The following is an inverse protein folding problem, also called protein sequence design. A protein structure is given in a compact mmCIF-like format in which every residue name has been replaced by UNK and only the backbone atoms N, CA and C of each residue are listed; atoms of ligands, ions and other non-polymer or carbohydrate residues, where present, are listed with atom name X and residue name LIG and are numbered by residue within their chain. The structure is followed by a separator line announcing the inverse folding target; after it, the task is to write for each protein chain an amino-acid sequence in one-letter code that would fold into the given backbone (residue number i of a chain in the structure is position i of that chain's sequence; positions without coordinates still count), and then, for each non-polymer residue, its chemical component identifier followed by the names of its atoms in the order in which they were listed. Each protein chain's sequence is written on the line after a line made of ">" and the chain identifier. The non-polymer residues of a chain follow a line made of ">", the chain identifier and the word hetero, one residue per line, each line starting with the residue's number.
data_IF_637602858571
#
_entry.id   IF_637602858571
#
_cell.length_a   1.000
_cell.length_b   1.000
_cell.length_c   1.000
_cell.angle_alpha   90.00
_cell.angle_beta   90.00
_cell.angle_gamma   90.00
#
_symmetry.space_group_name_H-M   'P 1'
#
loop_
_entity.id
_entity.type
_entity.pdbx_description
1 polymer ?
#
# COMPACT_ATOMS: atom_id res chain seq x y z
N UNK A 1 -27.68 33.51 57.82
CA UNK A 1 -28.73 33.67 56.54
C UNK A 1 -28.01 33.97 55.55
N UNK A 2 -27.56 33.40 54.40
CA UNK A 2 -27.53 33.38 52.98
C UNK A 2 -27.11 32.72 52.12
N UNK A 3 -27.79 32.30 51.21
CA UNK A 3 -27.18 31.16 50.31
C UNK A 3 -26.57 31.76 49.04
N UNK A 4 -25.75 31.06 49.00
CA UNK A 4 -25.47 31.25 46.92
C UNK A 4 -25.64 29.80 46.67
N UNK A 5 -26.98 29.94 45.26
CA UNK A 5 -28.22 29.79 44.32
C UNK A 5 -26.59 29.51 43.68
N UNK A 6 -25.57 28.43 43.35
CA UNK A 6 -24.96 28.49 42.04
C UNK A 6 -25.66 27.83 40.64
N UNK A 7 -25.56 28.38 40.07
CA UNK A 7 -25.98 27.94 38.14
C UNK A 7 -25.42 27.21 37.96
N UNK A 8 -25.42 25.33 37.96
CA UNK A 8 -24.40 24.95 37.20
C UNK A 8 -25.16 24.93 35.60
N UNK A 9 -24.04 25.05 34.64
CA UNK A 9 -24.66 25.16 33.70
C UNK A 9 -23.79 23.72 32.70
N UNK A 10 -24.91 22.66 32.43
CA UNK A 10 -24.18 21.41 31.93
C UNK A 10 -24.34 21.91 30.33
N UNK A 11 -22.63 21.75 29.71
CA UNK A 11 -22.34 21.78 28.81
C UNK A 11 -22.30 20.44 27.78
N UNK A 12 -23.46 19.57 27.11
CA UNK A 12 -23.55 18.61 26.44
C UNK A 12 -23.12 18.82 25.32
N UNK A 13 -21.86 18.14 25.31
CA UNK A 13 -21.06 17.89 23.25
C UNK A 13 -21.86 17.12 23.16
N UNK A 14 -22.67 17.27 22.09
CA UNK A 14 -23.31 16.50 20.72
C UNK A 14 -22.42 16.01 20.01
N UNK A 15 -21.41 15.08 20.59
CA UNK A 15 -20.94 14.42 19.23
C UNK A 15 -21.12 13.64 18.06
N UNK A 16 -21.89 14.78 17.30
CA UNK A 16 -21.94 14.41 15.51
C UNK A 16 -20.84 13.53 15.20
N UNK A 17 -21.21 12.10 15.14
CA UNK A 17 -20.55 11.34 14.15
C UNK A 17 -20.62 11.39 13.13
N UNK A 18 -19.28 12.07 12.42
CA UNK A 18 -19.18 11.99 10.94
C UNK A 18 -18.83 10.31 10.72
N UNK A 19 -19.86 10.11 9.14
CA UNK A 19 -19.79 8.77 9.11
C UNK A 19 -18.40 8.66 8.19
N UNK A 20 -17.95 7.54 8.89
CA UNK A 20 -16.60 7.12 7.92
C UNK A 20 -16.50 6.74 7.06
N UNK A 21 -16.01 7.66 5.96
CA UNK A 21 -16.01 7.59 4.92
C UNK A 21 -15.20 6.41 4.03
N UNK A 22 -15.82 5.37 3.50
CA UNK A 22 -14.96 4.22 3.04
C UNK A 22 -13.47 4.91 2.60
N UNK A 23 -12.86 4.46 2.78
CA UNK A 23 -11.10 5.31 2.72
C UNK A 23 -11.14 4.17 1.10
N UNK A 24 -11.11 5.64 -0.21
CA UNK A 24 -11.01 4.93 -1.25
C UNK A 24 -9.51 4.23 -1.61
N UNK A 25 -8.98 3.23 -2.18
CA UNK A 25 -8.22 1.85 -2.61
C UNK A 25 -7.44 3.05 -3.86
N UNK A 26 -6.81 3.14 -3.68
CA UNK A 26 -5.63 3.80 -5.08
C UNK A 26 -4.63 3.07 -5.16
N UNK A 27 -4.51 2.19 -6.11
CA UNK A 27 -3.79 1.27 -7.02
C UNK A 27 -2.68 1.56 -7.77
N UNK A 28 -1.45 1.25 -7.15
CA UNK A 28 -0.01 1.59 -7.60
C UNK A 28 0.27 0.45 -8.16
N UNK A 29 1.02 0.69 -9.62
CA UNK A 29 1.85 -0.45 -10.44
C UNK A 29 3.38 -0.74 -9.92
N UNK A 30 4.13 -1.66 -9.50
CA UNK A 30 4.96 -2.09 -8.71
C UNK A 30 6.03 -2.73 -9.97
N UNK A 31 6.96 -1.83 -10.58
CA UNK A 31 7.80 -3.11 -11.42
C UNK A 31 9.09 -2.51 -10.94
N UNK A 32 9.98 -3.68 -11.83
CA UNK A 32 11.42 -3.07 -12.04
C UNK A 32 11.60 -1.28 -12.81
N UNK A 33 12.81 -0.99 -12.21
CA UNK A 33 13.42 0.52 -13.04
C UNK A 33 14.10 -0.17 -14.13
N UNK A 34 12.80 0.79 -15.55
CA UNK A 34 14.16 0.53 -16.78
C UNK A 34 15.16 1.31 -16.84
N UNK A 35 15.76 2.05 -15.76
CA UNK A 35 16.88 2.96 -16.33
C UNK A 35 18.10 2.34 -15.62
N UNK A 36 18.01 1.60 -14.58
CA UNK A 36 19.01 1.28 -14.11
C UNK A 36 18.92 -0.43 -15.08
N UNK A 37 18.43 -1.10 -14.66
CA UNK A 37 18.36 -2.85 -15.88
C UNK A 37 16.99 -3.34 -15.31
N UNK A 38 16.25 -4.24 -16.13
CA UNK A 38 15.34 -5.09 -16.36
C UNK A 38 15.72 -6.49 -15.76
N UNK A 39 15.75 -6.83 -14.74
CA UNK A 39 16.37 -8.56 -14.63
C UNK A 39 14.96 -9.75 -15.09
N UNK A 40 13.85 -9.05 -14.66
CA UNK A 40 12.65 -10.00 -15.06
C UNK A 40 11.57 -9.27 -15.73
N UNK A 41 11.26 -8.16 -15.36
CA UNK A 41 10.80 -7.24 -16.19
C UNK A 41 8.86 -7.43 -15.85
N UNK A 42 8.83 -8.18 -14.26
CA UNK A 42 7.22 -8.69 -14.02
C UNK A 42 6.82 -6.90 -13.14
N UNK A 43 5.77 -7.35 -12.81
CA UNK A 43 4.69 -6.10 -11.85
C UNK A 43 3.43 -6.52 -11.47
N UNK A 44 3.49 -5.87 -10.43
CA UNK A 44 2.29 -6.58 -9.40
C UNK A 44 1.02 -5.00 -9.45
N UNK A 45 -0.12 -5.15 -8.49
CA UNK A 45 -0.78 -3.76 -8.66
C UNK A 45 -0.53 -3.39 -6.72
N UNK A 46 -0.22 -2.32 -5.88
CA UNK A 46 0.17 -2.05 -4.76
C UNK A 46 -1.26 -1.64 -4.48
N UNK A 47 -2.22 -1.86 -3.88
CA UNK A 47 -3.01 -1.31 -3.30
C UNK A 47 -3.14 -0.50 -1.99
N UNK A 48 -3.45 0.83 -2.04
CA UNK A 48 -3.49 2.06 -0.66
C UNK A 48 -4.26 2.48 -0.44
N UNK A 49 -4.70 2.47 0.76
CA UNK A 49 -5.61 3.08 0.86
C UNK A 49 -5.90 4.16 2.27
N UNK A 50 -4.46 4.05 2.71
CA UNK A 50 -4.06 5.34 4.00
C UNK A 50 -3.58 6.34 3.19
N UNK A 51 -4.03 7.59 3.11
CA UNK A 51 -3.41 8.71 2.28
C UNK A 51 -2.46 9.35 2.59
N UNK A 52 -1.53 8.76 3.39
CA UNK A 52 -0.22 9.09 4.09
C UNK A 52 0.59 7.66 2.97
N UNK A 53 -0.19 6.98 2.88
CA UNK A 53 0.94 5.84 1.95
C UNK A 53 0.53 6.40 0.62
N UNK A 54 -0.55 7.00 0.12
CA UNK A 54 -0.94 7.54 -0.99
C UNK A 54 -0.23 8.23 -1.06
N UNK A 55 -0.21 9.49 -0.72
CA UNK A 55 0.74 10.16 -0.81
C UNK A 55 2.50 10.30 -0.93
N UNK A 56 2.99 9.31 -0.05
CA UNK A 56 4.31 9.06 -0.08
C UNK A 56 4.56 8.48 -1.97
N UNK A 57 3.93 7.25 -2.30
CA UNK A 57 3.87 6.99 -3.65
C UNK A 57 3.92 7.59 -4.53
N UNK A 58 2.83 8.97 -4.41
CA UNK A 58 2.93 9.99 -5.37
C UNK A 58 3.90 10.62 -5.62
N UNK A 59 4.57 10.90 -4.07
CA UNK A 59 5.29 11.84 -4.38
C UNK A 59 7.12 11.33 -4.97
N UNK A 60 6.91 9.80 -4.40
CA UNK A 60 8.06 8.99 -4.83
C UNK A 60 8.20 8.98 -6.72
N UNK A 61 6.89 8.89 -7.21
CA UNK A 61 6.57 8.87 -8.73
C UNK A 61 6.85 10.13 -9.35
N UNK A 62 6.47 11.20 -8.82
CA UNK A 62 6.94 12.66 -9.39
C UNK A 62 8.51 13.03 -9.10
N UNK A 63 9.37 12.31 -8.11
CA UNK A 63 10.35 13.05 -7.89
C UNK A 63 11.31 11.65 -8.57
N UNK A 64 10.96 11.05 -9.31
CA UNK A 64 11.39 9.64 -10.52
C UNK A 64 12.74 8.90 -9.53
N UNK A 65 12.75 7.84 -10.75
CA UNK A 65 13.74 6.84 -10.47
C UNK A 65 15.09 7.32 -9.61
N UNK A 66 15.39 8.80 -10.47
CA UNK A 66 17.09 8.74 -9.62
C UNK A 66 17.09 10.00 -8.77
N UNK A 67 16.00 10.07 -7.86
CA UNK A 67 15.89 10.63 -6.44
C UNK A 67 16.61 10.21 -5.19
N UNK A 68 16.66 9.36 -5.01
CA UNK A 68 17.63 8.57 -4.23
C UNK A 68 17.04 8.06 -2.84
N UNK A 69 15.56 8.55 -3.15
CA UNK A 69 14.75 7.58 -2.09
C UNK A 69 14.11 6.83 -2.35
N UNK A 70 14.43 5.90 -0.85
CA UNK A 70 14.00 4.25 -1.43
C UNK A 70 12.50 3.86 -1.98
N UNK A 71 12.74 2.63 -2.70
CA UNK A 71 11.74 2.44 -3.29
C UNK A 71 10.73 1.13 -3.34
N UNK A 72 11.78 0.51 -2.94
CA UNK A 72 11.43 -0.74 -2.38
C UNK A 72 10.10 -0.96 -1.91
N UNK A 73 8.79 -1.42 -2.06
CA UNK A 73 7.54 -1.56 -1.53
C UNK A 73 8.00 -2.77 -1.08
N UNK A 74 7.22 -3.02 0.45
CA UNK A 74 7.60 -4.12 1.61
C UNK A 74 5.93 -4.41 1.58
N UNK A 75 5.86 -5.86 1.48
CA UNK A 75 4.42 -5.96 1.76
C UNK A 75 3.93 -7.70 1.83
N UNK A 76 2.45 -7.34 2.75
CA UNK A 76 2.77 -8.59 3.40
C UNK A 76 1.70 -9.21 1.87
N UNK A 77 1.66 -10.62 1.10
CA UNK A 77 0.57 -10.95 0.74
C UNK A 77 -0.26 -12.40 1.38
N UNK A 78 -1.30 -12.88 0.66
CA UNK A 78 -1.64 -13.77 0.73
C UNK A 78 -1.89 -14.92 -0.52
N UNK A 79 -2.27 -16.10 -0.14
CA UNK A 79 -2.40 -17.71 -1.32
C UNK A 79 -3.79 -16.92 -1.66
N UNK A 80 -3.57 -17.42 -2.95
CA UNK A 80 -5.22 -16.73 -3.60
C UNK A 80 -5.49 -15.87 -4.49
N UNK A 81 -5.61 -15.92 -5.81
CA UNK A 81 -5.18 -14.67 -6.63
C UNK A 81 -6.94 -13.74 -6.18
N UNK A 82 -6.92 -12.52 -6.38
CA UNK A 82 -7.93 -11.60 -6.14
C UNK A 82 -8.87 -11.31 -7.47
N UNK A 83 -8.15 -12.10 -8.51
CA UNK A 83 -8.79 -12.35 -10.15
C UNK A 83 -8.51 -11.02 -11.00
N UNK A 84 -7.81 -10.24 -10.42
CA UNK A 84 -7.47 -8.89 -11.13
C UNK A 84 -5.83 -8.55 -10.95
N UNK A 85 -5.05 -9.20 -9.92
CA UNK A 85 -3.25 -8.60 -10.05
C UNK A 85 -2.93 -9.85 -10.57
N UNK A 86 -1.79 -8.97 -11.60
CA UNK A 86 -0.86 -9.75 -12.64
C UNK A 86 0.06 -8.86 -13.02
N UNK A 87 0.53 -9.33 -13.94
CA UNK A 87 1.83 -8.58 -14.56
C UNK A 87 1.17 -7.15 -15.54
N UNK A 88 0.67 -6.62 -15.17
CA UNK A 88 -0.12 -5.49 -16.08
C UNK A 88 1.32 -5.19 -17.13
N UNK A 89 2.17 -5.32 -17.20
CA UNK A 89 3.26 -4.88 -18.13
C UNK A 89 3.24 -5.76 -19.39
N UNK A 90 2.62 -7.22 -19.09
CA UNK A 90 2.70 -8.33 -19.91
C UNK A 90 1.42 -8.46 -20.57
N UNK A 91 1.51 -8.31 -21.49
CA UNK A 91 -0.18 -8.11 -22.32
C UNK A 91 -0.81 -9.89 -22.41
N UNK A 92 -1.94 -9.94 -21.66
CA UNK A 92 -2.72 -10.88 -21.87
C UNK A 92 -2.16 -12.18 -20.80
N UNK A 93 -1.50 -11.92 -19.84
CA UNK A 93 -1.13 -12.44 -18.66
C UNK A 93 -1.66 -13.33 -17.76
N UNK A 94 -2.02 -14.28 -17.25
CA UNK A 94 -2.87 -14.61 -16.34
C UNK A 94 -3.07 -13.87 -14.94
N UNK A 95 -3.81 -14.00 -14.44
CA UNK A 95 -3.79 -13.54 -12.97
C UNK A 95 -2.81 -14.30 -12.20
N UNK A 96 -2.47 -13.34 -11.06
CA UNK A 96 -1.43 -13.72 -9.96
C UNK A 96 -2.46 -15.02 -9.04
N UNK A 97 -1.55 -16.07 -8.50
CA UNK A 97 -2.43 -16.45 -7.43
C UNK A 97 -2.35 -16.42 -6.11
N UNK A 98 -1.83 -15.41 -5.88
CA UNK A 98 -1.55 -14.12 -4.89
C UNK A 98 -2.02 -12.79 -5.05
N UNK A 99 -2.71 -12.29 -4.11
CA UNK A 99 -2.69 -10.80 -3.76
C UNK A 99 -2.13 -10.03 -2.48
N UNK A 100 -2.15 -8.85 -2.60
CA UNK A 100 -1.33 -8.03 -1.03
C UNK A 100 -2.36 -8.04 -0.76
N UNK A 101 -2.11 -8.05 0.71
CA UNK A 101 -3.37 -7.82 1.83
C UNK A 101 -2.62 -6.65 3.12
N UNK A 102 -1.33 -6.00 2.55
CA UNK A 102 -0.86 -5.61 3.54
C UNK A 102 0.47 -5.09 2.96
N UNK A 103 0.76 -3.37 3.03
CA UNK A 103 1.90 -2.65 3.13
C UNK A 103 2.44 -2.38 4.11
N UNK A 104 3.37 -2.54 3.78
CA UNK A 104 5.03 -2.13 5.18
C UNK A 104 5.91 -1.35 4.87
N UNK A 105 5.42 0.04 3.92
CA UNK A 105 6.11 0.87 3.37
C UNK A 105 7.02 0.61 2.52
N UNK A 106 7.87 2.02 2.07
CA UNK A 106 9.18 2.06 1.37
C UNK A 106 9.74 1.70 2.03
N UNK A 107 11.24 0.97 1.59
CA UNK A 107 12.86 0.71 1.76
C UNK A 107 13.61 1.31 1.22
N UNK A 108 14.67 1.37 1.16
CA UNK A 108 16.00 1.89 0.71
C UNK A 108 16.79 0.65 0.10
N UNK A 109 16.50 -0.97 1.29
CA UNK A 109 16.92 -1.81 0.77
C UNK A 109 15.97 -2.63 1.49
N UNK A 110 16.37 -3.79 1.22
CA UNK A 110 15.40 -5.05 1.89
C UNK A 110 16.76 -6.21 1.76
N UNK A 111 16.14 -7.04 2.89
CA UNK A 111 17.40 -8.32 2.86
C UNK A 111 17.13 -9.13 1.67
N UNK A 112 17.91 -10.02 1.32
CA UNK A 112 18.26 -10.59 0.55
C UNK A 112 16.91 -11.54 -0.12
N UNK A 113 16.62 -12.45 1.36
CA UNK A 113 15.80 -13.23 1.89
C UNK A 113 14.14 -12.54 1.62
N UNK A 114 14.10 -11.49 1.62
CA UNK A 114 13.18 -10.63 1.21
C UNK A 114 12.41 -10.52 0.15
N UNK A 115 13.42 -10.63 -0.81
CA UNK A 115 13.71 -9.91 -2.12
C UNK A 115 13.02 -10.81 -3.10
N UNK A 116 11.99 -10.63 -3.96
CA UNK A 116 11.28 -11.41 -4.43
C UNK A 116 10.85 -10.93 -5.70
N UNK A 117 10.41 -11.27 -6.75
CA UNK A 117 9.83 -10.98 -7.96
C UNK A 117 8.75 -11.83 -7.37
N UNK A 118 7.61 -10.94 -8.70
CA UNK A 118 6.13 -11.65 -9.06
C UNK A 118 6.40 -13.21 -9.43
N UNK A 119 6.87 -13.59 -10.35
CA UNK A 119 6.80 -15.12 -10.96
C UNK A 119 7.74 -16.02 -9.90
N UNK A 120 8.59 -15.71 -9.28
CA UNK A 120 9.78 -15.85 -8.14
C UNK A 120 8.13 -16.71 -6.71
N UNK A 121 7.49 -15.41 -6.65
CA UNK A 121 6.24 -15.98 -5.76
C UNK A 121 5.36 -16.40 -6.07
N UNK A 122 5.06 -16.95 -7.39
CA UNK A 122 4.25 -17.69 -8.13
C UNK A 122 4.97 -18.85 -8.32
N UNK A 123 6.04 -19.14 -8.40
CA UNK A 123 6.89 -20.38 -8.67
C UNK A 123 6.47 -21.33 -7.16
N UNK A 124 6.06 -20.69 -5.41
CA UNK A 124 5.67 -21.00 -4.85
C UNK A 124 5.06 -20.34 -3.71
N UNK A 125 3.81 -19.94 -3.87
CA UNK A 125 3.00 -19.13 -3.10
C UNK A 125 2.70 -19.15 -1.61
N UNK A 126 3.23 -20.86 -1.55
CA UNK A 126 3.12 -21.29 -0.40
C UNK A 126 4.13 -21.20 1.08
N UNK A 127 5.16 -20.71 0.11
CA UNK A 127 6.27 -20.49 1.21
C UNK A 127 6.76 -18.78 1.65
N UNK A 128 5.09 -17.90 0.95
CA UNK A 128 5.62 -16.44 1.56
C UNK A 128 4.18 -16.19 2.42
#
# INVERSE_FOLDING_TARGET
>A
MRIFTGVVVAVVFLLAGSPVAAQETVWFVVAENPIIQIAHGDSYLLPLSRPEDIADARRRIAEGPDSGVGSIATVTIAVGGDGFNRDVRGAGTPAWSWHVIGFGGFGDFAIELCDGWPTFVEQDVQAF
#
